data_IF_147502680141
#
_entry.id   IF_147502680141
#
_cell.length_a   1.000
_cell.length_b   1.000
_cell.length_c   1.000
_cell.angle_alpha   90.00
_cell.angle_beta   90.00
_cell.angle_gamma   90.00
#
_symmetry.space_group_name_H-M   'P 1'
#
loop_
_entity.id
_entity.type
_entity.pdbx_description
1 polymer ?
#
# COMPACT_ATOMS: atom_id res chain seq x y z
N UNK A 1 26.56 26.84 -32.60
CA UNK A 1 25.36 26.84 -32.52
C UNK A 1 24.86 25.17 -31.89
N UNK A 2 25.23 25.01 -30.59
CA UNK A 2 25.47 23.60 -30.03
C UNK A 2 24.03 23.25 -29.40
N UNK A 3 23.41 22.22 -29.59
CA UNK A 3 22.10 22.18 -29.26
C UNK A 3 22.48 21.12 -28.41
N UNK A 4 21.82 22.04 -27.30
CA UNK A 4 21.86 21.63 -25.61
C UNK A 4 20.74 20.42 -25.93
N UNK A 5 20.96 18.79 -25.78
CA UNK A 5 20.14 17.79 -25.45
C UNK A 5 20.24 17.77 -23.83
N UNK A 6 18.99 18.40 -23.63
CA UNK A 6 18.31 17.88 -21.83
C UNK A 6 17.91 16.51 -22.04
N UNK A 7 19.10 15.81 -21.70
CA UNK A 7 18.49 14.16 -21.12
C UNK A 7 17.77 14.66 -20.29
N UNK A 8 16.82 13.93 -19.92
CA UNK A 8 16.12 13.68 -18.74
C UNK A 8 16.03 13.11 -17.46
N UNK A 9 17.83 12.94 -17.48
CA UNK A 9 18.90 11.87 -16.30
C UNK A 9 18.79 13.18 -15.28
N UNK A 10 18.04 13.56 -14.28
CA UNK A 10 17.55 14.31 -13.20
C UNK A 10 19.00 13.83 -12.73
N UNK A 11 19.65 15.23 -12.27
CA UNK A 11 20.98 15.06 -11.76
C UNK A 11 20.79 14.32 -10.36
N UNK A 12 22.04 13.85 -10.09
CA UNK A 12 21.96 13.16 -8.71
C UNK A 12 22.55 13.68 -7.51
N UNK A 13 21.24 14.85 -7.23
CA UNK A 13 21.71 15.92 -6.39
C UNK A 13 21.82 15.79 -5.52
N UNK A 14 22.96 15.29 -4.28
CA UNK A 14 23.05 14.98 -3.22
C UNK A 14 22.02 15.72 -1.84
N UNK A 15 21.88 16.92 -2.46
CA UNK A 15 20.58 17.17 -1.11
C UNK A 15 19.28 16.63 -1.48
N UNK A 16 18.78 16.39 -2.58
CA UNK A 16 17.52 15.95 -3.01
C UNK A 16 16.96 14.51 -2.87
N UNK A 17 19.02 13.73 -2.79
CA UNK A 17 18.52 12.21 -1.79
C UNK A 17 18.60 12.58 -0.54
N UNK A 18 19.17 13.68 0.35
CA UNK A 18 19.48 13.69 1.53
C UNK A 18 18.01 14.37 2.15
N UNK A 19 16.92 15.20 1.15
CA UNK A 19 15.66 15.55 1.53
C UNK A 19 14.90 14.23 1.55
N UNK A 20 14.74 13.38 0.51
CA UNK A 20 13.87 12.34 0.29
C UNK A 20 14.56 11.16 1.46
N UNK A 21 15.60 11.05 2.05
CA UNK A 21 16.12 10.29 3.43
C UNK A 21 15.10 10.79 4.48
N UNK A 22 15.35 12.11 4.66
CA UNK A 22 14.27 12.58 5.69
C UNK A 22 13.30 12.29 5.56
N UNK A 23 12.77 12.84 4.24
CA UNK A 23 11.30 11.87 4.36
C UNK A 23 10.41 11.12 4.45
N UNK A 24 11.56 10.06 4.32
CA UNK A 24 11.33 8.64 4.61
C UNK A 24 11.40 8.20 5.56
N UNK A 25 12.17 9.21 6.70
CA UNK A 25 12.71 8.65 8.11
C UNK A 25 11.46 9.17 8.64
N UNK A 26 11.09 10.57 8.48
CA UNK A 26 10.04 11.29 9.34
C UNK A 26 8.47 10.55 8.94
N UNK A 27 8.44 9.97 7.76
CA UNK A 27 6.99 9.00 7.36
C UNK A 27 7.00 7.75 8.68
N UNK A 28 8.60 7.27 8.06
CA UNK A 28 8.45 6.10 8.92
C UNK A 28 8.02 6.12 10.94
N UNK A 29 8.70 7.44 11.01
CA UNK A 29 8.41 7.96 12.33
C UNK A 29 6.99 7.80 12.64
N UNK A 30 6.26 8.84 11.72
CA UNK A 30 5.05 9.01 11.77
C UNK A 30 4.02 7.63 11.62
N UNK A 31 4.44 6.51 10.80
CA UNK A 31 3.77 4.82 11.00
C UNK A 31 4.16 4.46 12.23
N UNK A 32 5.40 4.22 12.70
CA UNK A 32 5.75 4.05 13.77
C UNK A 32 4.63 4.93 15.38
N UNK A 33 4.79 5.77 15.41
CA UNK A 33 3.85 6.71 16.23
C UNK A 33 2.61 6.08 16.36
N UNK A 34 1.87 5.56 15.56
CA UNK A 34 0.39 5.14 14.97
C UNK A 34 0.50 4.19 15.42
N UNK A 35 1.66 3.17 15.60
CA UNK A 35 1.85 1.65 16.17
C UNK A 35 0.98 1.98 17.91
N UNK A 36 0.29 0.49 18.34
CA UNK A 36 0.22 0.66 19.53
C UNK A 36 0.95 0.56 20.36
N UNK A 37 1.53 1.12 21.37
CA UNK A 37 2.33 1.40 22.50
C UNK A 37 2.61 0.01 23.69
N UNK A 38 1.26 -0.64 23.63
CA UNK A 38 1.48 -1.73 24.60
C UNK A 38 2.20 -2.66 24.72
N UNK A 39 2.96 -2.90 23.53
CA UNK A 39 4.12 -3.72 23.63
C UNK A 39 4.62 -4.34 25.30
N UNK A 40 4.12 -5.58 25.85
CA UNK A 40 4.74 -6.19 26.93
C UNK A 40 5.42 -6.65 27.28
N UNK A 41 6.88 -6.96 27.87
CA UNK A 41 7.84 -7.82 27.39
C UNK A 41 7.24 -8.87 28.03
N UNK A 42 7.74 -10.22 28.10
CA UNK A 42 7.47 -11.47 29.06
C UNK A 42 5.69 -11.88 29.06
N UNK A 43 4.97 -11.53 27.68
CA UNK A 43 3.90 -11.57 27.17
C UNK A 43 3.91 -12.27 25.66
N UNK A 44 2.43 -13.02 25.69
CA UNK A 44 2.20 -13.59 23.91
C UNK A 44 2.47 -12.60 23.11
N UNK A 45 2.71 -11.50 23.07
CA UNK A 45 3.07 -10.58 22.08
C UNK A 45 4.68 -10.87 21.50
N UNK A 46 5.70 -11.12 22.37
CA UNK A 46 6.84 -11.92 21.89
C UNK A 46 7.01 -13.15 21.27
N UNK A 47 5.66 -13.94 21.07
CA UNK A 47 5.37 -15.41 20.68
C UNK A 47 5.76 -15.16 19.32
N UNK A 48 6.01 -15.97 18.26
CA UNK A 48 5.91 -16.09 16.80
C UNK A 48 4.44 -16.41 16.67
N UNK A 49 3.78 -15.14 16.02
CA UNK A 49 2.32 -15.15 15.70
C UNK A 49 2.21 -16.04 14.50
N UNK A 50 1.31 -17.36 15.10
CA UNK A 50 0.96 -18.56 14.03
C UNK A 50 -0.65 -18.83 14.18
N UNK A 51 -1.18 -17.60 13.78
CA UNK A 51 -2.61 -17.21 12.94
C UNK A 51 -3.62 -18.17 14.43
N UNK A 52 -2.95 -17.43 15.76
CA UNK A 52 -3.53 -17.83 16.90
C UNK A 52 -3.60 -19.33 17.28
N UNK A 53 -2.33 -20.10 17.20
CA UNK A 53 -2.46 -21.44 17.66
C UNK A 53 -1.13 -21.34 18.16
N UNK A 54 -1.10 -21.84 19.59
CA UNK A 54 0.37 -22.35 20.22
C UNK A 54 1.17 -23.70 20.06
N UNK A 55 1.94 -23.22 19.54
CA UNK A 55 2.99 -24.57 19.13
C UNK A 55 4.12 -24.25 20.01
N UNK A 56 4.50 -25.62 20.77
CA UNK A 56 6.13 -25.81 20.93
C UNK A 56 7.44 -26.30 19.55
N UNK A 57 8.65 -25.23 19.80
CA UNK A 57 9.02 -25.45 18.60
C UNK A 57 8.85 -24.03 17.74
N UNK A 58 7.88 -23.59 18.07
CA UNK A 58 7.14 -22.68 16.83
C UNK A 58 8.27 -21.80 15.84
N UNK A 59 8.08 -22.53 14.47
CA UNK A 59 8.30 -21.96 14.00
C UNK A 59 7.61 -21.01 12.58
N UNK A 60 8.41 -19.52 12.27
CA UNK A 60 7.33 -18.92 11.34
C UNK A 60 7.34 -19.71 10.01
N UNK A 61 6.35 -19.93 9.77
CA UNK A 61 6.32 -20.25 7.86
C UNK A 61 5.84 -19.03 7.36
N UNK A 62 5.97 -18.73 6.06
CA UNK A 62 5.57 -17.73 5.09
C UNK A 62 4.50 -17.16 5.16
N UNK A 63 3.50 -18.80 5.13
CA UNK A 63 1.66 -18.11 5.10
C UNK A 63 1.73 -17.21 6.08
N UNK A 64 2.64 -17.08 7.33
CA UNK A 64 1.86 -16.55 8.85
C UNK A 64 2.30 -15.58 8.86
N UNK A 65 3.75 -15.07 8.23
CA UNK A 65 4.03 -13.40 7.98
C UNK A 65 3.51 -12.71 7.17
N UNK A 66 2.42 -12.87 6.65
CA UNK A 66 1.31 -11.94 5.68
C UNK A 66 0.21 -12.27 5.96
N UNK A 67 -0.35 -13.01 7.31
CA UNK A 67 -1.87 -13.14 8.01
C UNK A 67 -2.40 -11.78 8.51
N UNK A 68 -1.60 -11.31 9.16
CA UNK A 68 -2.07 -9.97 9.49
C UNK A 68 -2.82 -8.90 7.90
N UNK A 69 -1.57 -9.07 7.26
CA UNK A 69 -2.01 -8.20 6.00
C UNK A 69 -3.05 -8.80 5.04
N UNK A 70 -3.20 -9.83 4.75
CA UNK A 70 -4.22 -10.26 4.47
C UNK A 70 -5.53 -10.11 4.93
N UNK A 71 -5.58 -10.25 6.45
CA UNK A 71 -6.93 -10.11 7.36
C UNK A 71 -6.94 -8.44 7.05
N UNK A 72 -6.35 -7.54 6.94
CA UNK A 72 -7.03 -6.58 7.01
C UNK A 72 -7.22 -5.52 5.76
N UNK A 73 -6.89 -6.49 4.70
CA UNK A 73 -6.58 -6.16 3.16
C UNK A 73 -8.52 -6.61 3.24
N UNK A 74 -8.94 -7.88 3.79
CA UNK A 74 -10.21 -8.22 3.52
C UNK A 74 -11.31 -7.51 3.65
N UNK A 75 -11.52 -6.54 4.36
CA UNK A 75 -12.78 -5.70 4.05
C UNK A 75 -12.44 -4.65 2.93
N UNK A 76 -11.49 -3.97 2.14
CA UNK A 76 -11.21 -3.71 1.31
C UNK A 76 -11.16 -4.57 0.22
N UNK A 77 -11.06 -5.77 -0.22
CA UNK A 77 -11.15 -6.76 -1.48
C UNK A 77 -12.82 -7.29 -1.27
N UNK A 78 -13.50 -7.04 0.06
CA UNK A 78 -14.88 -7.67 -0.22
C UNK A 78 -15.73 -6.58 -0.56
N UNK A 79 -15.42 -4.78 -0.34
CA UNK A 79 -15.92 -4.14 -0.80
C UNK A 79 -16.07 -3.70 -2.16
N UNK A 80 -14.84 -3.89 -2.84
CA UNK A 80 -14.81 -4.33 -4.35
C UNK A 80 -15.12 -5.19 -4.70
N UNK A 81 -15.05 -6.46 -4.26
CA UNK A 81 -16.12 -7.39 -4.82
C UNK A 81 -17.33 -7.07 -4.89
N UNK A 82 -18.15 -6.51 -4.05
CA UNK A 82 -19.33 -6.07 -4.03
C UNK A 82 -19.87 -4.95 -5.08
N UNK A 83 -18.42 -4.13 -5.70
CA UNK A 83 -18.71 -3.18 -7.13
C UNK A 83 -18.94 -3.97 -8.42
N UNK A 84 -18.94 -5.55 -8.21
CA UNK A 84 -19.14 -6.30 -9.65
C UNK A 84 -20.21 -7.47 -9.71
N UNK A 85 -21.28 -6.89 -10.23
CA UNK A 85 -22.93 -7.26 -9.84
C UNK A 85 -22.60 -8.29 -11.14
N UNK A 86 -22.03 -8.22 -11.97
CA UNK A 86 -21.90 -9.47 -12.99
C UNK A 86 -23.35 -9.00 -14.39
N UNK A 87 -23.45 -7.98 -14.18
CA UNK A 87 -24.98 -7.57 -14.82
C UNK A 87 -24.18 -6.73 -15.88
N UNK A 88 -24.27 -7.09 -17.28
CA UNK A 88 -23.31 -6.31 -18.51
C UNK A 88 -23.44 -5.01 -18.35
N UNK A 89 -25.17 -4.65 -18.17
CA UNK A 89 -25.95 -3.30 -18.46
C UNK A 89 -24.49 -2.10 -17.31
N UNK A 90 -24.30 -2.67 -16.04
CA UNK A 90 -23.57 -1.74 -15.22
C UNK A 90 -22.30 -1.60 -15.91
N UNK A 91 -21.84 -2.82 -16.39
CA UNK A 91 -20.13 -2.26 -17.54
C UNK A 91 -20.53 -1.05 -19.03
N UNK A 92 -21.76 -1.51 -19.36
CA UNK A 92 -22.15 -0.45 -20.53
C UNK A 92 -22.42 1.08 -19.33
N UNK A 93 -22.85 1.27 -18.78
CA UNK A 93 -22.69 2.40 -17.80
C UNK A 93 -21.73 3.34 -17.42
N UNK A 94 -20.86 1.98 -16.63
CA UNK A 94 -19.37 2.54 -16.29
C UNK A 94 -18.72 3.51 -17.25
N UNK A 95 -18.89 2.48 -18.39
CA UNK A 95 -17.87 2.35 -19.71
C UNK A 95 -18.42 4.17 -20.42
N UNK A 96 -19.45 4.55 -20.12
CA UNK A 96 -20.34 5.38 -20.91
C UNK A 96 -19.95 6.85 -19.75
N UNK A 97 -19.80 6.38 -18.44
CA UNK A 97 -19.52 7.41 -17.45
C UNK A 97 -17.78 7.87 -17.99
N UNK A 98 -17.18 7.16 -17.66
CA UNK A 98 -15.79 6.67 -18.33
C UNK A 98 -15.53 7.92 -19.84
N UNK A 99 -16.09 7.72 -20.28
CA UNK A 99 -15.85 8.00 -21.78
C UNK A 99 -16.40 9.72 -21.33
N UNK A 100 -17.30 10.31 -20.39
CA UNK A 100 -17.81 11.31 -20.49
C UNK A 100 -16.79 12.17 -19.64
N UNK A 101 -16.43 11.65 -18.94
CA UNK A 101 -14.79 12.09 -18.05
C UNK A 101 -13.98 12.75 -18.62
N UNK A 102 -13.80 11.21 -19.81
CA UNK A 102 -12.48 11.72 -20.80
C UNK A 102 -12.93 12.88 -21.60
N UNK A 103 -13.65 12.82 -22.55
CA UNK A 103 -14.16 14.36 -23.33
C UNK A 103 -13.94 15.38 -22.35
N UNK A 104 -14.80 15.37 -21.03
CA UNK A 104 -14.40 16.55 -19.98
C UNK A 104 -13.20 17.15 -20.23
N UNK A 105 -12.55 15.80 -19.85
CA UNK A 105 -11.02 16.31 -19.05
C UNK A 105 -10.18 16.68 -20.85
N UNK A 106 -10.42 16.52 -21.81
CA UNK A 106 -10.49 17.04 -23.32
C UNK A 106 -10.16 17.86 -23.64
N UNK A 107 -11.68 18.20 -23.21
CA UNK A 107 -11.90 19.54 -23.89
C UNK A 107 -12.14 20.54 -22.68
N UNK A 108 -11.68 20.66 -21.52
CA UNK A 108 -11.48 21.78 -20.85
C UNK A 108 -10.00 21.89 -20.68
#
# INVERSE_FOLDING_TARGET
>A
MGVEIHTGQGFWHALVWLAAALGVFLLSLAIWSMGRREFRRGTEAELPFLSGERVEDARVGVPHLYWGFAEALKPFLERLRNFHSGFIGDYVGWFAVILAVILLLVMA
#
